data_IF_268444166461
#
_entry.id   IF_268444166461
#
_cell.length_a   1.000
_cell.length_b   1.000
_cell.length_c   1.000
_cell.angle_alpha   90.00
_cell.angle_beta   90.00
_cell.angle_gamma   90.00
#
_symmetry.space_group_name_H-M   'P 1'
#
loop_
_entity.id
_entity.type
_entity.pdbx_description
1 polymer ?
#
# COMPACT_ATOMS: atom_id res chain seq x y z
N UNK A 1 -69.28 1.94 27.95
CA UNK A 1 -67.83 2.60 28.58
C UNK A 1 -66.87 1.93 28.26
N UNK A 2 -66.95 1.07 27.78
CA UNK A 2 -65.32 0.08 27.41
C UNK A 2 -64.60 0.30 26.23
N UNK A 3 -65.87 1.13 24.96
CA UNK A 3 -65.46 0.76 24.07
C UNK A 3 -64.79 1.84 23.35
N UNK A 4 -64.67 3.29 24.20
CA UNK A 4 -63.44 4.35 23.81
C UNK A 4 -62.50 4.02 24.28
N UNK A 5 -62.13 3.54 25.48
CA UNK A 5 -60.64 2.98 25.80
C UNK A 5 -60.06 1.94 24.71
N UNK A 6 -60.77 0.81 24.40
CA UNK A 6 -60.11 0.05 23.17
C UNK A 6 -60.00 0.82 21.92
N UNK A 7 -60.51 1.80 21.33
CA UNK A 7 -60.31 2.48 20.20
C UNK A 7 -59.09 3.36 19.95
N UNK A 8 -58.74 3.55 21.25
CA UNK A 8 -57.32 4.71 21.54
C UNK A 8 -56.36 4.14 21.39
N UNK A 9 -56.67 2.31 21.79
CA UNK A 9 -55.26 1.47 21.78
C UNK A 9 -55.04 0.77 20.32
N UNK A 10 -55.90 1.06 19.69
CA UNK A 10 -55.71 0.24 18.44
C UNK A 10 -55.08 1.41 17.44
N UNK A 11 -55.09 2.45 18.14
CA UNK A 11 -54.88 3.43 17.18
C UNK A 11 -53.55 3.91 17.35
N UNK A 12 -52.95 3.81 18.51
CA UNK A 12 -51.74 3.30 18.85
C UNK A 12 -51.00 2.27 18.27
N UNK A 13 -51.19 1.29 17.95
CA UNK A 13 -50.34 -0.10 17.43
C UNK A 13 -50.28 0.61 16.12
N UNK A 14 -51.89 0.81 15.65
CA UNK A 14 -51.60 0.94 13.96
C UNK A 14 -50.63 2.37 13.59
N UNK A 15 -50.66 3.19 14.51
CA UNK A 15 -49.48 4.28 14.23
C UNK A 15 -48.23 3.84 14.30
N UNK A 16 -47.87 3.12 15.70
CA UNK A 16 -46.33 2.25 15.21
C UNK A 16 -46.39 1.52 14.44
N UNK A 17 -46.76 0.48 13.64
CA UNK A 17 -46.95 -0.88 12.47
C UNK A 17 -46.73 0.70 11.26
N UNK A 18 -47.33 1.76 11.00
CA UNK A 18 -47.01 2.88 10.37
C UNK A 18 -45.45 3.04 10.01
N UNK A 19 -44.66 3.54 11.43
CA UNK A 19 -43.78 4.13 11.55
C UNK A 19 -42.70 3.09 11.32
N UNK A 20 -43.07 1.65 12.04
CA UNK A 20 -42.03 1.14 11.54
C UNK A 20 -42.26 0.68 10.31
N UNK A 21 -43.18 0.50 9.48
CA UNK A 21 -43.22 0.03 7.98
C UNK A 21 -42.35 1.10 6.86
N UNK A 22 -42.68 2.37 7.56
CA UNK A 22 -41.88 3.62 6.88
C UNK A 22 -40.24 3.59 7.27
N UNK A 23 -39.82 3.22 8.45
CA UNK A 23 -38.72 3.22 8.74
C UNK A 23 -37.66 2.06 7.83
N UNK A 24 -38.59 0.34 8.17
CA UNK A 24 -37.80 0.04 6.54
C UNK A 24 -37.93 0.14 5.27
N UNK A 25 -38.71 0.74 4.95
CA UNK A 25 -39.01 1.38 3.73
C UNK A 25 -37.37 2.10 3.14
N UNK A 26 -37.61 3.27 3.89
CA UNK A 26 -36.51 4.15 4.15
C UNK A 26 -34.97 3.22 4.15
N UNK A 27 -34.61 2.60 4.96
CA UNK A 27 -33.95 1.97 5.15
C UNK A 27 -32.70 0.98 4.22
N UNK A 28 -34.38 0.72 3.85
CA UNK A 28 -33.86 -0.10 2.15
C UNK A 28 -33.57 0.58 1.30
N UNK A 29 -34.28 1.90 1.10
CA UNK A 29 -33.30 3.40 -0.11
C UNK A 29 -32.11 3.35 0.38
N UNK A 30 -31.96 3.93 1.85
CA UNK A 30 -30.97 4.04 2.17
C UNK A 30 -29.60 3.31 1.85
N UNK A 31 -29.68 1.99 1.99
CA UNK A 31 -28.66 0.95 2.24
C UNK A 31 -28.83 0.61 0.31
N UNK A 32 -29.23 0.95 -1.04
CA UNK A 32 -29.65 0.75 -1.87
C UNK A 32 -28.37 2.17 -2.72
N UNK A 33 -28.41 3.53 -1.62
CA UNK A 33 -27.66 4.95 -2.39
C UNK A 33 -26.39 4.22 -1.86
N UNK A 34 -26.68 3.92 -0.48
CA UNK A 34 -24.65 3.75 -0.04
C UNK A 34 -24.54 2.86 -0.65
N UNK A 35 -24.94 1.71 -1.26
CA UNK A 35 -24.17 0.88 -1.83
C UNK A 35 -23.76 1.48 -3.52
N UNK A 36 -24.47 2.40 -4.16
CA UNK A 36 -24.23 2.92 -5.41
C UNK A 36 -22.77 3.92 -4.69
N UNK A 37 -23.08 5.06 -3.99
CA UNK A 37 -21.84 6.08 -3.35
C UNK A 37 -20.28 4.93 -2.97
N UNK A 38 -20.48 4.21 -2.17
CA UNK A 38 -19.93 2.75 -2.22
C UNK A 38 -18.97 2.15 -3.27
N UNK A 39 -19.76 2.57 -4.39
CA UNK A 39 -18.95 1.75 -5.63
C UNK A 39 -18.24 2.70 -6.55
N UNK A 40 -18.47 4.22 -6.54
CA UNK A 40 -18.02 5.27 -7.01
C UNK A 40 -16.60 5.37 -6.15
N UNK A 41 -16.70 5.37 -4.77
CA UNK A 41 -15.30 5.80 -3.86
C UNK A 41 -14.56 4.63 -4.24
N UNK A 42 -14.49 3.57 -4.29
CA UNK A 42 -14.03 2.49 -4.34
C UNK A 42 -13.53 2.33 -5.53
N UNK A 43 -14.10 2.84 -6.66
CA UNK A 43 -13.72 3.13 -7.95
C UNK A 43 -12.44 4.04 -8.27
N UNK A 44 -12.65 5.07 -7.45
CA UNK A 44 -11.29 6.07 -7.15
C UNK A 44 -10.18 6.21 -6.45
N UNK A 45 -10.47 4.61 -5.45
CA UNK A 45 -9.38 4.41 -4.70
C UNK A 45 -8.41 3.63 -5.61
N UNK A 46 -9.12 2.75 -6.22
CA UNK A 46 -8.56 1.70 -7.57
C UNK A 46 -7.70 2.14 -8.34
N UNK A 47 -8.19 3.50 -9.29
CA UNK A 47 -7.79 4.02 -9.83
C UNK A 47 -6.18 4.92 -9.21
N UNK A 48 -6.18 5.59 -7.88
CA UNK A 48 -4.95 6.15 -7.14
C UNK A 48 -4.04 4.99 -7.09
N UNK A 49 -4.78 3.73 -6.60
CA UNK A 49 -3.96 2.43 -6.34
C UNK A 49 -3.25 1.93 -7.83
N UNK A 50 -3.90 1.78 -8.93
CA UNK A 50 -3.49 1.84 -10.17
C UNK A 50 -2.18 2.52 -10.63
N UNK A 51 -2.21 4.00 -10.33
CA UNK A 51 -1.30 5.00 -10.56
C UNK A 51 0.09 4.71 -9.81
N UNK A 52 0.19 4.47 -8.38
CA UNK A 52 0.95 4.07 -7.62
C UNK A 52 1.89 2.83 -8.33
N UNK A 53 0.76 2.00 -8.88
CA UNK A 53 1.73 0.73 -8.78
C UNK A 53 2.40 0.70 -10.40
N UNK A 54 1.55 1.11 -11.19
CA UNK A 54 2.68 1.65 -12.34
C UNK A 54 4.01 2.47 -11.81
N UNK A 55 3.57 3.46 -11.30
CA UNK A 55 4.90 4.27 -11.39
C UNK A 55 5.93 3.41 -10.38
N UNK A 56 5.53 2.36 -9.40
CA UNK A 56 6.50 1.14 -8.62
C UNK A 56 7.23 0.13 -9.94
N UNK A 57 6.41 -0.01 -11.06
CA UNK A 57 6.71 -0.51 -11.72
C UNK A 57 7.82 -0.40 -12.53
N UNK A 58 7.44 1.20 -13.16
CA UNK A 58 8.54 1.99 -13.57
C UNK A 58 9.97 1.97 -13.02
N UNK A 59 9.95 2.32 -11.90
CA UNK A 59 10.64 2.89 -10.94
C UNK A 59 11.65 1.31 -10.69
N UNK A 60 11.08 0.01 -10.47
CA UNK A 60 11.44 -1.21 -10.88
C UNK A 60 12.72 -1.27 -12.28
N UNK A 61 12.04 -1.36 -13.14
CA UNK A 61 12.95 -1.19 -14.43
C UNK A 61 13.62 -0.11 -14.60
N UNK A 62 14.08 1.18 -13.96
CA UNK A 62 15.23 1.90 -13.99
C UNK A 62 16.00 1.46 -12.86
N UNK A 63 15.41 1.12 -11.85
CA UNK A 63 16.82 0.04 -11.28
C UNK A 63 17.47 -1.09 -11.04
N UNK A 64 16.81 -2.25 -12.18
CA UNK A 64 16.90 -3.25 -12.61
C UNK A 64 18.05 -2.56 -14.43
N UNK A 65 17.66 -1.44 -14.82
CA UNK A 65 18.50 -0.82 -15.86
C UNK A 65 19.76 -0.25 -15.04
N UNK A 66 20.23 0.67 -13.85
CA UNK A 66 21.22 1.13 -13.16
C UNK A 66 21.82 -0.08 -12.56
N UNK A 67 21.41 -1.02 -11.97
CA UNK A 67 22.03 -2.32 -11.81
C UNK A 67 23.05 -3.07 -12.54
N UNK A 68 22.71 -2.92 -14.33
CA UNK A 68 23.42 -3.41 -15.13
C UNK A 68 24.25 -2.59 -15.48
N UNK A 69 24.41 -1.19 -15.54
CA UNK A 69 25.39 -0.42 -15.54
C UNK A 69 26.19 -0.52 -14.69
N UNK A 70 26.23 -0.61 -13.40
CA UNK A 70 27.12 -0.25 -12.28
C UNK A 70 27.49 -2.46 -11.81
N UNK A 71 27.17 -2.77 -12.87
CA UNK A 71 27.71 -4.34 -12.74
C UNK A 71 29.30 -4.35 -12.34
N UNK A 72 29.49 -5.40 -11.31
CA UNK A 72 31.30 -5.53 -10.86
C UNK A 72 31.97 -5.98 -11.67
N UNK A 73 31.43 -6.74 -13.12
CA UNK A 73 32.11 -6.72 -13.93
C UNK A 73 32.37 -5.49 -15.33
N UNK A 74 31.59 -3.91 -15.34
CA UNK A 74 31.95 -3.51 -15.85
C UNK A 74 32.96 -2.32 -15.06
N UNK A 75 32.93 -2.04 -13.62
CA UNK A 75 33.73 -1.47 -12.51
C UNK A 75 35.31 -2.20 -13.02
N UNK A 76 35.03 -2.92 -12.67
CA UNK A 76 36.35 -4.15 -12.89
C UNK A 76 37.03 -4.13 -14.53
N UNK A 77 36.58 -3.70 -15.39
CA UNK A 77 36.74 -3.77 -16.62
C UNK A 77 37.50 -2.45 -16.78
N UNK A 78 36.58 -1.20 -16.41
CA UNK A 78 37.34 0.03 -15.85
C UNK A 78 38.41 0.44 -14.84
N UNK A 79 38.16 -0.12 -14.15
CA UNK A 79 39.74 -0.01 -13.23
C UNK A 79 40.81 -0.77 -13.81
N UNK A 80 40.32 -1.72 -14.44
CA UNK A 80 41.60 -2.94 -15.13
C UNK A 80 42.17 -1.94 -16.65
N UNK A 81 41.26 -0.89 -17.49
CA UNK A 81 41.55 -0.46 -18.62
C UNK A 81 41.89 0.90 -18.17
N UNK A 82 41.31 1.88 -17.62
CA UNK A 82 41.45 2.87 -17.29
C UNK A 82 42.88 3.51 -15.97
N UNK A 83 42.35 2.36 -15.40
CA UNK A 83 43.30 2.85 -14.27
C UNK A 83 44.79 1.93 -13.72
N UNK A 84 44.86 0.60 -14.79
CA UNK A 84 45.72 -0.35 -14.96
C UNK A 84 45.93 -0.79 -13.67
N UNK A 85 44.57 -0.90 -13.05
CA UNK A 85 44.75 -1.74 -11.44
C UNK A 85 44.28 -3.29 -12.22
N UNK A 86 45.59 -4.03 -12.07
CA UNK A 86 45.78 -5.69 -12.17
C UNK A 86 45.81 -6.49 -10.36
N UNK A 87 45.07 -7.72 -10.32
CA UNK A 87 44.82 -8.26 -9.01
C UNK A 87 45.80 -9.01 -8.61
N UNK A 88 46.57 -8.01 -7.52
CA UNK A 88 47.66 -8.47 -6.83
C UNK A 88 47.49 -9.99 -6.57
N UNK A 89 48.83 -10.57 -6.99
CA UNK A 89 48.94 -11.90 -6.97
C UNK A 89 49.41 -12.08 -4.88
N UNK A 90 49.13 -12.95 -4.31
CA UNK A 90 49.46 -13.48 -3.33
C UNK A 90 50.69 -12.93 -2.52
N UNK A 91 51.57 -12.81 -3.03
CA UNK A 91 53.12 -12.25 -2.52
C UNK A 91 52.78 -10.54 -2.27
N UNK A 92 52.03 -9.83 -3.19
CA UNK A 92 52.29 -8.42 -2.63
C UNK A 92 51.13 -8.59 -1.86
N UNK A 93 50.09 -8.84 -0.96
CA UNK A 93 49.50 -8.39 0.24
C UNK A 93 50.47 -7.97 1.37
N UNK A 94 50.23 -6.84 1.93
CA UNK A 94 51.08 -6.23 2.88
C UNK A 94 50.06 -6.41 3.86
N UNK A 95 49.99 -7.11 4.68
CA UNK A 95 49.17 -7.02 5.97
C UNK A 95 50.04 -6.01 6.93
N UNK A 96 49.54 -5.28 7.01
CA UNK A 96 49.92 -3.80 8.68
C UNK A 96 49.60 -4.27 9.26
N UNK A 97 49.97 -5.28 10.09
CA UNK A 97 49.84 -5.89 11.48
C UNK A 97 50.45 -4.32 12.19
N UNK A 98 49.28 -4.10 12.98
CA UNK A 98 50.05 -3.04 14.04
C UNK A 98 50.54 -3.35 14.99
N UNK A 99 52.08 -3.41 14.46
CA UNK A 99 52.71 -3.84 15.52
C UNK A 99 53.06 -3.03 16.99
N UNK A 100 52.27 -3.67 18.43
CA UNK A 100 52.21 -2.81 19.07
C UNK A 100 53.88 -2.10 19.52
N UNK A 101 54.26 -0.97 19.11
CA UNK A 101 55.22 -0.74 19.75
C UNK A 101 56.00 -1.20 20.86
N UNK A 102 56.81 -0.89 21.28
CA UNK A 102 57.35 -2.01 22.47
C UNK A 102 56.97 -0.34 23.78
N UNK A 103 56.72 -1.28 24.85
CA UNK A 103 56.83 -0.98 25.85
C UNK A 103 58.50 -1.30 26.88
N UNK A 104 59.04 -0.23 27.21
CA UNK A 104 59.76 -0.80 27.74
C UNK A 104 59.51 -1.42 29.31
#
# INVERSE_FOLDING_TARGET
MKSLLQRNRTLLSVSQVAILWVAVVLTAFEVAHVTYLCRDHYARLAIAERDGNRLKAEYGKSILELSTWGSMQRIEALAREELSMENPIASEIMIVGRLSSGGL
#
